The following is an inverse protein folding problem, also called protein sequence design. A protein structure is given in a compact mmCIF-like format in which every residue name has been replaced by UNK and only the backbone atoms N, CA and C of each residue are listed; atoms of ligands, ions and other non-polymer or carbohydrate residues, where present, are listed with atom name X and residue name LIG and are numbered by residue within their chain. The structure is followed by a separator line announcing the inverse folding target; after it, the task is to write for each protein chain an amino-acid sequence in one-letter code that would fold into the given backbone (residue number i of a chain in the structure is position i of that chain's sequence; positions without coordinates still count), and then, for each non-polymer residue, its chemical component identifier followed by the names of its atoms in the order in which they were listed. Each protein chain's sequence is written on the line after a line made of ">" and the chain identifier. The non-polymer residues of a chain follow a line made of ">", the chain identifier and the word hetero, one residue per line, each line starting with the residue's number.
data_IF_985797735671
#
_entry.id   IF_985797735671
#
_cell.length_a   1.000
_cell.length_b   1.000
_cell.length_c   1.000
_cell.angle_alpha   90.00
_cell.angle_beta   90.00
_cell.angle_gamma   90.00
#
_symmetry.space_group_name_H-M   'P 1'
#
loop_
_entity.id
_entity.type
_entity.pdbx_description
1 polymer ?
#
# COMPACT_ATOMS: atom_id res chain seq x y z
N UNK A 1 -7.32 4.63 -0.64
CA UNK A 1 -6.57 5.74 -0.11
C UNK A 1 -5.11 5.46 1.22
N UNK A 2 -4.35 6.20 0.71
CA UNK A 2 -2.57 5.98 1.50
C UNK A 2 -2.27 7.35 1.63
N UNK A 3 -2.10 7.69 3.19
CA UNK A 3 -1.11 8.50 4.02
C UNK A 3 -0.27 8.94 3.22
N UNK A 4 -0.27 10.17 2.99
CA UNK A 4 0.93 10.64 2.22
C UNK A 4 1.90 11.31 2.99
N UNK A 5 3.13 10.36 3.57
CA UNK A 5 4.33 10.21 4.24
C UNK A 5 5.29 8.88 3.90
N UNK A 6 5.79 8.02 5.02
CA UNK A 6 6.66 6.78 4.56
C UNK A 6 5.74 5.93 4.17
N UNK A 7 4.09 5.91 4.62
CA UNK A 7 3.31 5.33 3.72
C UNK A 7 3.21 4.44 2.49
N UNK A 8 3.48 6.12 1.96
CA UNK A 8 3.31 6.12 0.43
C UNK A 8 4.64 5.36 -0.06
N UNK A 9 5.75 5.90 0.64
CA UNK A 9 6.82 5.22 -0.11
C UNK A 9 6.98 3.21 0.04
N UNK A 10 6.32 2.96 1.22
CA UNK A 10 6.12 1.56 1.61
C UNK A 10 5.27 0.92 0.23
N UNK A 11 4.09 1.95 0.17
CA UNK A 11 3.23 1.39 -1.08
C UNK A 11 4.58 1.36 -2.27
N UNK A 12 4.83 2.41 -3.09
CA UNK A 12 5.37 2.25 -4.35
C UNK A 12 6.70 1.24 -4.03
N UNK A 13 7.18 0.93 -3.06
CA UNK A 13 7.52 -0.08 -2.82
C UNK A 13 7.52 -1.56 -3.57
N UNK A 14 6.54 -1.47 -2.83
CA UNK A 14 5.47 -3.11 -3.07
C UNK A 14 5.00 -2.76 -4.72
N UNK A 15 4.53 -1.82 -5.18
CA UNK A 15 4.38 -1.93 -6.31
C UNK A 15 5.20 -1.69 -7.94
N UNK A 16 6.51 -1.31 -7.52
CA UNK A 16 7.81 -0.96 -8.18
C UNK A 16 8.40 -2.78 -8.27
N UNK A 17 8.66 -2.73 -7.15
CA UNK A 17 9.11 -4.58 -6.49
C UNK A 17 8.22 -5.26 -7.29
N UNK A 18 7.28 -5.61 -7.77
CA UNK A 18 5.77 -6.20 -8.14
C UNK A 18 6.86 -7.39 -9.44
N UNK A 19 7.43 -6.63 -10.39
CA UNK A 19 7.81 -7.98 -11.10
C UNK A 19 9.12 -8.40 -11.02
N UNK A 20 10.26 -8.11 -9.81
CA UNK A 20 10.97 -8.81 -9.24
C UNK A 20 10.15 -10.22 -8.24
N UNK A 21 9.19 -9.59 -8.02
CA UNK A 21 8.60 -10.91 -7.11
C UNK A 21 7.67 -11.64 -7.88
N UNK A 22 7.22 -11.03 -8.55
CA UNK A 22 6.66 -12.42 -9.78
C UNK A 22 7.67 -13.22 -10.91
N UNK A 23 8.76 -12.47 -10.36
CA UNK A 23 9.69 -13.56 -11.34
C UNK A 23 10.00 -12.56 -12.76
N UNK A 24 9.25 -11.85 -13.17
CA UNK A 24 9.53 -10.70 -14.37
C UNK A 24 11.03 -10.01 -14.81
N UNK A 25 11.50 -9.95 -13.93
CA UNK A 25 13.04 -8.89 -13.87
C UNK A 25 13.39 -9.51 -13.08
N UNK A 26 14.72 -9.55 -12.91
CA UNK A 26 16.13 -9.35 -11.79
C UNK A 26 16.38 -8.57 -11.50
N UNK A 27 16.09 -7.24 -11.54
CA UNK A 27 15.75 -5.73 -10.98
C UNK A 27 14.79 -4.89 -11.46
N UNK A 28 14.48 -4.25 -10.26
CA UNK A 28 12.74 -3.85 -10.45
C UNK A 28 13.16 -2.47 -11.60
N UNK A 29 14.41 -2.00 -11.80
CA UNK A 29 14.33 -0.76 -12.66
C UNK A 29 14.74 -1.62 -14.38
N UNK A 30 14.88 -2.57 -14.60
CA UNK A 30 14.78 -2.96 -15.76
C UNK A 30 13.42 -3.35 -16.51
N UNK A 31 12.42 -3.33 -15.57
CA UNK A 31 11.18 -3.82 -15.97
C UNK A 31 10.06 -2.37 -16.41
N UNK A 32 10.23 -2.46 -18.27
CA UNK A 32 10.15 -1.30 -18.56
C UNK A 32 8.71 -0.66 -19.00
N UNK A 33 7.21 -1.40 -18.34
CA UNK A 33 6.40 -1.14 -17.55
C UNK A 33 6.35 -0.53 -15.98
N UNK A 34 7.65 -0.01 -15.21
CA UNK A 34 7.48 0.12 -14.10
C UNK A 34 7.55 1.65 -14.16
N UNK A 35 7.40 2.10 -13.18
CA UNK A 35 7.74 3.55 -12.79
C UNK A 35 9.25 3.69 -12.66
N UNK A 36 10.06 3.25 -12.23
CA UNK A 36 11.38 2.99 -12.05
C UNK A 36 11.97 3.18 -13.06
N UNK A 37 12.10 2.31 -14.24
CA UNK A 37 12.27 2.46 -15.48
C UNK A 37 11.97 3.40 -16.41
N UNK A 38 10.97 4.05 -16.12
CA UNK A 38 10.77 4.96 -16.86
C UNK A 38 10.98 6.50 -16.16
N UNK A 39 11.35 6.63 -14.90
CA UNK A 39 12.34 7.46 -14.26
C UNK A 39 13.53 7.82 -14.61
N UNK A 40 14.15 6.13 -14.84
CA UNK A 40 15.31 6.20 -15.35
C UNK A 40 15.78 6.65 -16.39
N UNK A 41 15.14 6.44 -17.44
CA UNK A 41 15.08 6.56 -18.81
C UNK A 41 14.18 7.55 -19.58
N UNK A 42 15.21 8.64 -20.57
CA UNK A 42 14.55 9.00 -21.53
C UNK A 42 13.46 8.51 -22.47
N UNK A 43 12.21 8.90 -22.83
CA UNK A 43 11.90 8.66 -24.12
C UNK A 43 10.54 7.21 -23.30
N UNK A 44 10.25 7.07 -22.09
CA UNK A 44 9.19 6.33 -21.19
C UNK A 44 7.97 6.37 -22.18
N UNK A 45 7.55 5.20 -22.21
CA UNK A 45 6.24 5.00 -22.89
C UNK A 45 4.83 5.73 -22.30
N UNK A 46 5.28 5.81 -20.94
CA UNK A 46 3.94 6.51 -20.26
C UNK A 46 4.67 7.87 -19.57
N UNK A 47 3.32 8.85 -19.18
CA UNK A 47 3.87 9.61 -17.77
C UNK A 47 3.44 9.28 -16.65
N UNK A 48 3.95 9.73 -15.83
CA UNK A 48 3.88 9.76 -14.26
C UNK A 48 3.52 10.65 -13.72
N UNK A 49 2.93 10.96 -12.30
CA UNK A 49 2.38 12.23 -11.82
C UNK A 49 3.49 12.39 -10.72
N UNK A 50 3.75 13.51 -10.34
CA UNK A 50 4.64 13.53 -9.06
C UNK A 50 4.18 13.10 -7.72
N UNK A 51 5.08 12.88 -7.11
CA UNK A 51 4.83 12.08 -5.73
C UNK A 51 4.02 13.17 -4.63
N UNK A 52 3.68 12.63 -3.62
CA UNK A 52 2.89 14.04 -2.60
C UNK A 52 4.02 14.07 -1.55
N UNK A 53 5.25 13.24 -1.70
CA UNK A 53 6.16 13.32 -0.93
C UNK A 53 7.37 12.92 -1.56
N UNK A 54 8.91 13.92 -1.23
CA UNK A 54 10.26 13.59 -1.83
C UNK A 54 10.76 12.12 -1.91
N UNK A 55 11.28 11.28 -2.68
CA UNK A 55 11.88 10.38 -2.65
C UNK A 55 13.09 10.36 -2.45
N UNK A 56 13.29 9.63 -1.80
CA UNK A 56 14.94 9.27 -1.43
C UNK A 56 16.04 8.78 -2.43
N UNK A 57 16.94 9.41 -2.28
CA UNK A 57 18.16 9.20 -3.24
C UNK A 57 18.56 7.93 -3.64
N UNK A 58 18.88 7.26 -2.79
CA UNK A 58 18.90 5.68 -2.78
C UNK A 58 17.37 5.25 -3.33
N UNK A 59 16.32 5.45 -3.87
CA UNK A 59 15.24 4.86 -3.76
C UNK A 59 15.62 3.63 -4.95
N UNK A 60 16.16 3.42 -5.56
CA UNK A 60 16.31 2.41 -6.86
C UNK A 60 17.07 1.08 -5.73
N UNK A 61 18.00 1.10 -4.98
CA UNK A 61 18.34 0.38 -3.95
C UNK A 61 17.31 -0.40 -3.56
N UNK A 62 16.67 1.20 -2.41
CA UNK A 62 15.87 0.31 -1.40
C UNK A 62 14.40 -0.41 -2.11
N UNK A 63 14.31 -0.22 -3.60
CA UNK A 63 12.89 -0.87 -3.96
C UNK A 63 13.32 -2.48 -4.23
N UNK A 64 15.14 -2.84 -4.44
CA UNK A 64 15.16 -4.13 -4.58
C UNK A 64 15.51 -4.17 -3.39
N UNK A 65 15.51 -4.49 -2.06
CA UNK A 65 15.66 -4.83 -0.91
C UNK A 65 14.55 -5.67 -0.72
N UNK A 66 14.28 -6.63 -0.15
CA UNK A 66 13.50 -7.57 0.36
C UNK A 66 12.27 -6.83 1.45
N UNK A 67 10.74 -6.29 1.17
CA UNK A 67 10.41 -6.17 2.01
C UNK A 67 9.76 -7.31 3.03
N UNK A 68 9.68 -6.52 3.94
CA UNK A 68 8.61 -7.62 5.34
C UNK A 68 7.68 -8.50 4.80
N UNK A 69 7.61 -9.82 5.30
CA UNK A 69 6.32 -10.24 4.89
C UNK A 69 5.24 -9.97 5.32
N UNK A 70 5.30 -9.42 6.70
CA UNK A 70 3.96 -8.78 7.69
C UNK A 70 3.73 -7.68 7.07
N UNK A 71 4.16 -6.68 6.21
CA UNK A 71 4.02 -5.61 5.58
C UNK A 71 3.85 -5.75 4.23
N UNK A 72 4.06 -7.18 3.55
CA UNK A 72 3.68 -7.41 1.83
C UNK A 72 2.16 -7.97 2.62
N UNK A 73 1.82 -8.82 3.71
CA UNK A 73 0.41 -9.13 4.13
C UNK A 73 -0.58 -7.95 4.33
N UNK A 74 0.03 -7.13 5.38
CA UNK A 74 -0.61 -6.11 5.55
C UNK A 74 -1.13 -5.27 4.69
N UNK A 75 -0.66 -4.97 3.26
CA UNK A 75 -0.57 -4.66 2.01
C UNK A 75 -1.57 -5.03 0.90
N UNK A 76 -1.68 -6.68 0.98
CA UNK A 76 -2.63 -6.68 0.29
C UNK A 76 -3.44 -7.62 1.01
N UNK A 77 -4.03 -7.19 2.14
CA UNK A 77 -5.24 -6.84 2.81
C UNK A 77 -5.81 -5.82 2.64
N UNK A 78 -4.81 -4.61 2.16
CA UNK A 78 -5.09 -3.60 2.03
C UNK A 78 -5.99 -3.12 0.31
N UNK A 79 -5.31 -3.91 -0.46
CA UNK A 79 -5.47 -3.94 -1.73
C UNK A 79 -6.71 -4.78 -1.92
N UNK A 80 -7.03 -5.98 -1.67
CA UNK A 80 -8.13 -6.49 -1.72
C UNK A 80 -9.22 -5.86 -0.70
N UNK A 81 -9.21 -5.27 0.43
CA UNK A 81 -10.37 -5.33 0.88
C UNK A 81 -10.60 -3.51 0.49
N UNK A 82 -9.68 -3.00 -0.17
CA UNK A 82 -10.26 -1.52 -0.08
C UNK A 82 -9.99 -0.61 1.14
N UNK A 83 -9.30 -1.25 2.05
CA UNK A 83 -8.61 -0.36 3.28
C UNK A 83 -7.69 0.45 3.18
N UNK A 84 -7.73 1.41 3.57
CA UNK A 84 -6.94 3.02 3.80
C UNK A 84 -5.35 2.05 4.05
N UNK A 85 -4.25 2.80 3.85
CA UNK A 85 -3.37 1.95 4.21
C UNK A 85 -2.36 3.46 4.52
N UNK A 86 -1.63 3.33 6.26
CA UNK A 86 -1.06 4.52 6.78
C UNK A 86 -1.24 4.08 8.35
N UNK A 87 -0.96 5.01 9.05
CA UNK A 87 -0.80 4.67 10.71
C UNK A 87 -2.24 4.51 10.99
N UNK A 88 -2.61 3.53 12.15
CA UNK A 88 -3.82 2.91 12.69
C UNK A 88 -4.63 4.10 12.83
N UNK A 89 -4.32 4.81 13.84
CA UNK A 89 -5.37 6.40 14.05
C UNK A 89 -5.71 6.71 12.33
N UNK A 90 -4.95 7.15 11.63
CA UNK A 90 -5.18 7.99 10.30
C UNK A 90 -5.85 6.87 9.47
N UNK A 91 -6.06 5.36 9.32
CA UNK A 91 -6.80 4.32 9.04
C UNK A 91 -8.29 4.62 9.13
N UNK A 92 -8.71 4.54 10.23
CA UNK A 92 -9.89 4.80 11.32
C UNK A 92 -10.37 6.04 10.62
N UNK A 93 -10.00 7.06 11.41
CA UNK A 93 -10.42 8.03 10.71
C UNK A 93 -10.99 8.41 9.43
N UNK A 94 -9.59 8.29 8.34
CA UNK A 94 -10.10 8.42 7.09
C UNK A 94 -11.00 7.17 6.38
N UNK A 95 -10.88 6.19 7.35
CA UNK A 95 -12.46 5.12 6.72
C UNK A 95 -14.11 5.50 6.98
N UNK A 96 -13.84 6.25 8.37
CA UNK A 96 -14.96 7.07 8.76
C UNK A 96 -15.44 8.19 7.97
N UNK A 97 -14.32 8.71 7.77
CA UNK A 97 -14.25 10.03 6.91
C UNK A 97 -15.00 9.67 5.15
N UNK A 98 -14.39 9.01 4.49
CA UNK A 98 -14.99 8.47 3.18
C UNK A 98 -16.00 6.92 3.39
N UNK A 99 -16.85 6.85 4.33
CA UNK A 99 -17.57 5.75 4.51
C UNK A 99 -16.97 4.20 4.73
N UNK A 100 -15.92 3.89 4.82
CA UNK A 100 -15.07 2.46 4.37
C UNK A 100 -15.01 1.84 5.56
N UNK A 101 -15.78 2.31 7.04
CA UNK A 101 -15.75 1.38 7.78
C UNK A 101 -15.61 0.09 7.78
N UNK A 102 -16.31 -0.54 6.77
CA UNK A 102 -16.77 -1.85 6.05
C UNK A 102 -15.35 -2.59 5.73
N UNK A 103 -14.65 -1.72 5.44
CA UNK A 103 -12.88 -2.68 4.79
C UNK A 103 -12.04 -3.11 6.14
N UNK A 104 -12.59 -2.21 7.49
CA UNK A 104 -11.66 -2.52 8.64
C UNK A 104 -12.56 -3.70 9.05
N UNK A 105 -13.66 -3.95 9.23
CA UNK A 105 -14.29 -5.40 10.06
C UNK A 105 -13.70 -6.70 9.42
N UNK A 106 -14.31 -7.44 10.30
CA UNK A 106 -13.95 -9.08 9.98
C UNK A 106 -14.94 -9.29 9.01
N UNK A 107 -14.80 -10.40 8.32
CA UNK A 107 -15.61 -10.57 7.31
C UNK A 107 -16.70 -11.53 7.96
N UNK A 108 -18.20 -11.43 7.25
CA UNK A 108 -19.43 -11.70 7.67
C UNK A 108 -19.93 -10.83 8.22
N UNK A 109 -21.37 -11.24 8.94
CA UNK A 109 -22.59 -10.16 9.63
C UNK A 109 -21.43 -9.77 11.16
N UNK A 110 -21.70 -8.82 11.51
CA UNK A 110 -21.22 -8.37 12.84
C UNK A 110 -22.00 -8.80 14.16
N UNK A 111 -21.09 -9.15 14.61
CA UNK A 111 -21.77 -10.40 15.94
C UNK A 111 -22.90 -9.41 16.86
N UNK A 112 -24.08 -9.97 17.09
CA UNK A 112 -25.41 -9.52 17.64
C UNK A 112 -24.36 -8.95 19.13
N UNK A 113 -24.43 -7.37 19.39
CA UNK A 113 -23.95 -7.35 20.82
C UNK A 113 -25.24 -8.29 22.03
N UNK A 114 -24.21 -8.77 22.65
CA UNK A 114 -24.43 -9.35 24.19
C UNK A 114 -25.17 -8.59 25.12
N UNK A 115 -26.57 -8.62 24.98
CA UNK A 115 -26.81 -7.83 26.51
C UNK A 115 -26.31 -7.97 27.55
N UNK A 116 -25.92 -7.36 28.30
CA UNK A 116 -25.34 -7.89 29.59
C UNK A 116 -26.20 -7.29 30.36
N UNK A 117 -26.95 -8.59 31.16
CA UNK A 117 -27.95 -8.61 32.09
C UNK A 117 -27.78 -7.38 33.04
N UNK A 118 -29.14 -6.78 32.57
CA UNK A 118 -29.30 -5.68 34.04
C UNK A 118 -29.78 -6.52 35.04
N UNK A 119 -28.66 -7.05 36.30
CA UNK A 119 -29.38 -7.06 37.78
C UNK A 119 -29.44 -5.70 38.18
N UNK A 120 -30.66 -5.41 38.42
CA UNK A 120 -31.64 -4.65 39.44
C UNK A 120 -32.82 -5.40 39.61
#
# INVERSE_FOLDING_TARGET
>A
PVQDDSHFLTVCRYVEANAVRAGLARRAEQWMWGGLYARARRGKPFALADWPVDRPRNWTAAVNEALDAEIIERLRTSVNRGRPWGQEQWIQHTAKRLGLTFTLRNPGRPRKPTKKGRNE
#
